data_IF_438338552462
#
_entry.id   IF_438338552462
#
_cell.length_a   1.000
_cell.length_b   1.000
_cell.length_c   1.000
_cell.angle_alpha   90.00
_cell.angle_beta   90.00
_cell.angle_gamma   90.00
#
_symmetry.space_group_name_H-M   'P 1'
#
loop_
_entity.id
_entity.type
_entity.pdbx_description
1 polymer ?
#
# COMPACT_ATOMS: atom_id res chain seq x y z
N UNK A 1 23.46 59.18 5.65
CA UNK A 1 23.34 59.16 4.22
C UNK A 1 21.63 57.88 4.19
N UNK A 2 20.70 58.36 3.55
CA UNK A 2 19.84 57.47 3.23
C UNK A 2 20.06 57.17 1.70
N UNK A 3 20.53 55.77 1.86
CA UNK A 3 20.47 54.39 0.80
C UNK A 3 18.64 54.98 0.24
N UNK A 4 19.01 55.43 -1.18
CA UNK A 4 17.90 55.11 -2.09
C UNK A 4 17.74 53.72 -2.63
N UNK A 5 16.07 53.00 -1.77
CA UNK A 5 16.31 51.56 -2.65
C UNK A 5 15.64 51.93 -3.92
N UNK A 6 16.44 51.27 -4.78
CA UNK A 6 15.98 51.18 -6.13
C UNK A 6 14.97 50.19 -5.93
N UNK A 7 13.74 50.76 -6.24
CA UNK A 7 12.39 50.16 -6.85
C UNK A 7 12.64 48.77 -8.05
N UNK A 8 11.87 47.96 -8.04
CA UNK A 8 12.04 46.81 -9.20
C UNK A 8 11.13 47.42 -10.40
N UNK A 9 11.91 47.52 -11.39
CA UNK A 9 11.17 47.27 -12.59
C UNK A 9 9.88 46.95 -12.99
N UNK A 10 8.72 47.39 -13.58
CA UNK A 10 7.55 46.79 -13.96
C UNK A 10 8.23 45.54 -15.27
N UNK A 11 8.80 45.57 -15.97
CA UNK A 11 9.54 45.22 -16.80
C UNK A 11 10.17 44.07 -16.69
N UNK A 12 10.83 44.08 -15.56
CA UNK A 12 11.13 42.88 -15.26
C UNK A 12 10.53 41.61 -14.58
N UNK A 13 9.27 42.48 -13.60
CA UNK A 13 8.18 41.52 -12.98
C UNK A 13 7.70 40.44 -14.06
N UNK A 14 7.27 41.33 -15.47
CA UNK A 14 6.10 40.60 -16.71
C UNK A 14 7.29 39.64 -17.13
N UNK A 15 8.74 40.16 -16.88
CA UNK A 15 9.55 38.50 -17.93
C UNK A 15 9.89 37.48 -16.84
N UNK A 16 9.97 38.02 -15.53
CA UNK A 16 9.81 36.43 -14.50
C UNK A 16 8.81 36.06 -14.40
N UNK A 17 7.71 36.53 -14.42
CA UNK A 17 6.14 35.78 -14.56
C UNK A 17 6.28 35.04 -15.97
N UNK A 18 6.60 35.56 -16.87
CA UNK A 18 6.75 34.83 -18.38
C UNK A 18 7.34 33.64 -18.30
N UNK A 19 8.83 33.84 -17.78
CA UNK A 19 9.59 32.51 -18.04
C UNK A 19 9.46 31.56 -16.98
N UNK A 20 8.21 32.01 -15.59
CA UNK A 20 7.54 31.26 -14.61
C UNK A 20 6.57 30.01 -15.14
N UNK A 21 5.85 31.16 -16.28
CA UNK A 21 4.74 30.20 -16.86
C UNK A 21 5.03 29.07 -18.29
N UNK A 22 6.58 29.47 -18.84
CA UNK A 22 6.77 28.84 -19.52
C UNK A 22 7.17 27.15 -18.80
N UNK A 23 7.82 27.22 -17.84
CA UNK A 23 8.76 26.31 -16.89
C UNK A 23 7.43 25.87 -15.98
N UNK A 24 6.77 25.81 -16.22
CA UNK A 24 5.62 25.32 -14.84
C UNK A 24 4.89 24.31 -15.84
N UNK A 25 4.45 24.79 -17.52
CA UNK A 25 3.42 24.29 -18.52
C UNK A 25 4.51 23.08 -19.03
N UNK A 26 5.70 23.23 -18.72
CA UNK A 26 6.34 21.77 -19.54
C UNK A 26 6.17 21.04 -17.67
N UNK A 27 6.58 21.42 -16.71
CA UNK A 27 6.87 20.91 -15.80
C UNK A 27 6.13 20.01 -14.71
N UNK A 28 5.00 20.69 -14.94
CA UNK A 28 3.56 19.89 -14.06
C UNK A 28 3.24 18.62 -14.66
N UNK A 29 2.92 18.51 -16.16
CA UNK A 29 2.57 17.21 -16.64
C UNK A 29 3.68 15.64 -15.95
N UNK A 30 5.32 16.47 -16.54
CA UNK A 30 5.97 15.41 -15.96
C UNK A 30 5.98 14.94 -14.48
N UNK A 31 5.83 16.16 -13.64
CA UNK A 31 5.90 16.24 -12.34
C UNK A 31 4.22 15.42 -11.54
N UNK A 32 3.03 14.91 -12.43
CA UNK A 32 1.89 14.34 -12.29
C UNK A 32 2.57 12.68 -12.67
N UNK A 33 3.36 12.56 -13.45
CA UNK A 33 3.51 11.25 -14.24
C UNK A 33 4.34 10.65 -13.27
N UNK A 34 5.35 11.68 -12.60
CA UNK A 34 6.43 11.03 -11.62
C UNK A 34 5.61 10.72 -9.88
N UNK A 35 4.48 11.34 -9.69
CA UNK A 35 3.88 11.39 -8.49
C UNK A 35 3.79 9.83 -8.88
N UNK A 36 2.65 9.48 -9.54
CA UNK A 36 1.64 8.24 -10.63
C UNK A 36 2.69 7.31 -10.03
N UNK A 37 3.88 7.19 -10.34
CA UNK A 37 4.96 5.95 -11.29
C UNK A 37 5.61 6.04 -9.19
N UNK A 38 5.78 6.52 -8.24
CA UNK A 38 6.16 6.56 -7.10
C UNK A 38 5.10 5.48 -6.35
N UNK A 39 3.67 6.28 -6.17
CA UNK A 39 2.74 5.51 -5.83
C UNK A 39 2.56 4.13 -6.42
N UNK A 40 2.74 4.09 -7.68
CA UNK A 40 2.93 2.43 -7.87
C UNK A 40 4.17 1.93 -7.36
N UNK A 41 5.23 2.20 -7.60
CA UNK A 41 6.46 1.56 -6.72
C UNK A 41 6.46 1.35 -5.41
N UNK A 42 5.87 2.39 -4.62
CA UNK A 42 5.33 2.29 -3.27
C UNK A 42 4.76 0.71 -3.12
N UNK A 43 3.63 1.07 -3.97
CA UNK A 43 2.38 -0.65 -3.70
C UNK A 43 2.54 -0.96 -4.56
N UNK A 44 3.99 -1.75 -4.99
CA UNK A 44 4.53 -2.83 -5.45
C UNK A 44 5.67 -3.06 -5.08
N UNK A 45 6.11 -2.01 -3.65
CA UNK A 45 7.25 -2.26 -2.69
C UNK A 45 6.65 -3.21 -1.68
N UNK A 46 4.79 -2.76 -0.96
CA UNK A 46 3.99 -3.50 -0.40
C UNK A 46 3.81 -4.53 -0.87
N UNK A 47 3.42 -5.30 -1.85
CA UNK A 47 3.25 -6.26 -2.57
C UNK A 47 4.57 -7.37 -2.16
N UNK A 48 5.53 -6.83 -2.54
CA UNK A 48 6.27 -8.00 -2.17
C UNK A 48 6.81 -7.87 -1.13
N UNK A 49 6.48 -6.96 -0.38
CA UNK A 49 6.56 -7.76 1.47
C UNK A 49 5.45 -8.85 1.83
N UNK A 50 4.37 -8.49 1.20
CA UNK A 50 3.50 -9.17 1.09
C UNK A 50 3.03 -11.11 1.25
N UNK A 51 3.71 -10.90 -0.50
CA UNK A 51 4.33 -12.12 -0.60
C UNK A 51 5.25 -12.63 -0.49
N UNK A 52 6.90 -12.02 0.49
CA UNK A 52 7.46 -13.11 1.10
C UNK A 52 6.81 -13.31 2.32
N UNK A 53 6.12 -12.17 3.00
CA UNK A 53 5.26 -12.62 4.40
C UNK A 53 4.84 -13.80 4.59
N UNK A 54 3.76 -13.43 3.12
CA UNK A 54 2.98 -15.01 3.17
C UNK A 54 3.71 -16.57 3.17
N UNK A 55 4.83 -16.68 2.13
CA UNK A 55 5.76 -17.71 1.90
C UNK A 55 6.40 -18.47 3.44
N UNK A 56 6.98 -17.02 3.96
CA UNK A 56 7.67 -17.17 4.88
C UNK A 56 6.76 -17.90 6.39
N UNK A 57 5.84 -17.22 6.38
CA UNK A 57 4.76 -17.93 7.59
C UNK A 57 4.18 -19.01 7.09
N UNK A 58 4.02 -19.07 5.70
CA UNK A 58 3.25 -20.72 5.42
C UNK A 58 4.44 -21.48 5.82
N UNK A 59 5.66 -21.49 5.41
CA UNK A 59 7.09 -22.38 6.01
C UNK A 59 7.45 -22.42 7.30
N UNK A 60 7.23 -21.35 8.14
CA UNK A 60 6.81 -21.69 9.68
C UNK A 60 5.93 -22.30 9.93
N UNK A 61 4.23 -22.31 9.53
CA UNK A 61 3.61 -23.32 9.99
C UNK A 61 3.49 -24.61 9.77
N UNK A 62 4.37 -24.84 8.45
CA UNK A 62 4.71 -26.20 8.05
C UNK A 62 6.03 -26.90 8.67
N UNK A 63 6.86 -25.94 9.27
CA UNK A 63 8.16 -26.72 9.82
C UNK A 63 7.51 -27.19 11.72
N UNK A 64 6.75 -26.19 11.93
CA UNK A 64 6.48 -26.46 13.57
C UNK A 64 4.77 -27.43 13.37
N UNK A 65 4.77 -28.06 12.54
CA UNK A 65 3.51 -28.81 12.20
C UNK A 65 2.06 -28.30 12.11
N UNK A 66 2.08 -27.13 12.30
CA UNK A 66 0.40 -26.49 12.76
C UNK A 66 -0.56 -26.90 11.23
N UNK A 67 -1.78 -27.30 12.27
CA UNK A 67 -3.24 -26.94 11.13
C UNK A 67 -3.12 -25.88 10.36
N UNK A 68 -3.51 -26.08 9.37
CA UNK A 68 -3.60 -24.87 8.14
C UNK A 68 -4.69 -24.09 8.53
N UNK A 69 -5.62 -24.38 9.40
CA UNK A 69 -6.56 -22.83 9.76
C UNK A 69 -6.17 -22.56 11.32
N UNK A 70 -4.74 -22.63 11.58
CA UNK A 70 -4.43 -21.98 12.97
C UNK A 70 -4.72 -20.49 13.20
N UNK A 71 -5.41 -20.05 14.48
CA UNK A 71 -6.13 -19.10 14.78
C UNK A 71 -5.01 -18.38 15.71
N UNK A 72 -3.87 -18.87 16.05
CA UNK A 72 -3.43 -18.96 17.45
C UNK A 72 -4.36 -19.26 18.76
N UNK A 73 -3.49 -19.90 19.21
CA UNK A 73 -4.21 -20.70 20.51
C UNK A 73 -3.83 -20.25 22.07
N UNK A 74 -4.61 -19.68 22.68
CA UNK A 74 -3.99 -19.41 24.01
C UNK A 74 -3.25 -20.15 24.86
N UNK A 75 -3.58 -21.55 24.48
CA UNK A 75 -3.15 -23.01 25.49
C UNK A 75 -1.95 -23.37 24.44
N UNK A 76 -1.69 -22.97 23.57
CA UNK A 76 -0.44 -23.24 23.00
C UNK A 76 0.71 -22.16 22.44
N UNK A 77 2.21 -22.25 22.30
CA UNK A 77 2.74 -21.76 21.49
C UNK A 77 2.13 -21.23 20.09
N UNK A 78 2.12 -19.40 19.68
CA UNK A 78 1.31 -18.87 19.22
C UNK A 78 2.68 -19.25 17.81
N UNK A 79 1.78 -18.81 16.45
CA UNK A 79 3.61 -18.60 15.75
C UNK A 79 3.59 -16.88 15.84
N UNK A 80 4.24 -16.50 16.47
CA UNK A 80 4.84 -15.09 16.50
C UNK A 80 6.07 -14.87 15.67
N UNK A 81 5.72 -13.74 14.73
CA UNK A 81 6.54 -13.40 14.05
C UNK A 81 6.82 -11.61 14.63
N UNK A 82 8.06 -11.40 14.88
CA UNK A 82 8.16 -10.12 15.35
C UNK A 82 7.15 -9.21 16.15
N UNK A 83 6.75 -10.11 17.16
CA UNK A 83 5.15 -9.74 18.30
C UNK A 83 4.21 -9.79 17.88
N UNK A 84 4.25 -9.91 16.01
CA UNK A 84 2.62 -10.88 15.28
C UNK A 84 2.28 -11.93 15.47
N UNK A 85 1.34 -12.23 16.14
CA UNK A 85 0.53 -13.20 16.06
C UNK A 85 -0.16 -13.47 14.52
N UNK A 86 0.32 -14.51 13.88
CA UNK A 86 -0.24 -14.96 12.32
C UNK A 86 -1.64 -15.87 12.81
N UNK A 87 -2.53 -15.59 11.72
CA UNK A 87 -3.74 -16.54 11.60
C UNK A 87 -3.36 -16.83 10.58
N UNK A 88 -4.36 -18.04 9.82
CA UNK A 88 -3.63 -18.37 8.99
C UNK A 88 -4.85 -19.44 8.27
N UNK A 89 -5.23 -19.24 6.99
CA UNK A 89 -6.48 -19.71 6.30
C UNK A 89 -5.55 -20.47 5.26
N UNK A 90 -6.05 -22.36 5.49
CA UNK A 90 -5.58 -23.04 4.14
C UNK A 90 -4.03 -22.92 4.05
N UNK A 91 -3.40 -22.72 5.14
CA UNK A 91 -1.78 -22.84 5.02
C UNK A 91 -1.10 -21.52 4.95
N UNK A 92 -1.77 -20.45 4.36
CA UNK A 92 -1.14 -19.04 4.12
C UNK A 92 -2.07 -17.78 5.42
N UNK A 93 -1.40 -17.05 5.62
CA UNK A 93 -1.67 -16.28 6.55
C UNK A 93 -3.09 -15.41 5.93
N UNK A 94 -3.86 -15.21 6.70
CA UNK A 94 -5.26 -14.65 6.65
C UNK A 94 -5.19 -12.84 6.41
N UNK A 95 -6.42 -12.45 5.92
CA UNK A 95 -6.30 -11.35 5.13
C UNK A 95 -6.34 -10.42 6.06
N UNK A 96 -6.47 -10.51 7.71
CA UNK A 96 -6.53 -9.71 8.57
C UNK A 96 -5.10 -9.51 8.99
N UNK A 97 -4.11 -10.44 9.10
CA UNK A 97 -2.65 -10.34 9.99
C UNK A 97 -1.62 -10.59 8.70
N UNK A 98 -1.72 -10.36 7.48
CA UNK A 98 -1.08 -10.30 6.20
C UNK A 98 -0.03 -8.97 6.26
N UNK A 99 -0.87 -8.05 6.59
CA UNK A 99 -0.73 -6.70 6.73
C UNK A 99 0.61 -6.38 7.55
N UNK A 100 0.24 -6.56 9.09
CA UNK A 100 1.03 -6.26 10.12
C UNK A 100 2.31 -7.61 10.31
N UNK A 101 2.43 -8.50 9.29
CA UNK A 101 3.23 -9.82 8.97
C UNK A 101 4.31 -9.06 8.05
N UNK A 102 3.82 -8.43 7.01
CA UNK A 102 4.35 -7.76 6.48
C UNK A 102 5.30 -6.25 6.39
N UNK A 103 5.28 -6.34 7.39
CA UNK A 103 5.23 -4.90 8.10
C UNK A 103 4.64 -3.44 6.93
N UNK A 104 3.75 -3.93 6.43
CA UNK A 104 2.92 -3.36 5.32
C UNK A 104 1.51 -2.70 6.55
N UNK A 105 2.14 -1.72 7.59
CA UNK A 105 0.93 -0.84 8.39
C UNK A 105 0.33 -1.95 9.31
N UNK A 106 -0.52 -1.18 10.23
CA UNK A 106 -1.58 -1.65 10.99
C UNK A 106 -2.10 -3.38 11.10
N UNK A 107 -2.77 -3.64 11.60
CA UNK A 107 -4.09 -4.44 11.56
C UNK A 107 -5.19 -4.44 10.73
N UNK A 108 -5.45 -5.22 9.59
CA UNK A 108 -6.60 -4.65 8.79
C UNK A 108 -7.60 -5.52 9.69
N UNK A 109 -8.66 -4.61 10.61
CA UNK A 109 -9.81 -5.09 11.32
C UNK A 109 -10.98 -5.68 9.81
N UNK A 110 -11.59 -6.71 10.44
CA UNK A 110 -12.54 -7.27 9.05
C UNK A 110 -13.89 -6.40 9.10
N UNK A 111 -14.21 -5.92 7.63
CA UNK A 111 -15.21 -5.05 7.77
C UNK A 111 -15.12 -4.69 6.51
N UNK A 112 -16.69 -3.73 6.24
CA UNK A 112 -16.56 -3.17 4.52
C UNK A 112 -16.15 -1.43 4.99
N UNK A 113 -15.14 -1.28 5.97
CA UNK A 113 -14.86 0.15 6.72
C UNK A 113 -13.31 0.20 5.95
N UNK A 114 -13.33 1.58 5.57
CA UNK A 114 -11.91 1.98 5.09
C UNK A 114 -10.80 2.59 5.97
N UNK A 115 -9.76 2.15 6.25
CA UNK A 115 -9.01 2.55 7.28
C UNK A 115 -7.51 3.27 6.68
N UNK A 116 -7.23 4.13 7.57
CA UNK A 116 -5.78 4.11 7.32
C UNK A 116 -4.95 2.83 8.07
N UNK A 117 -3.76 2.92 7.68
CA UNK A 117 -2.50 1.52 8.22
C UNK A 117 -1.60 1.99 8.25
N UNK A 118 -1.02 2.31 9.40
CA UNK A 118 0.52 3.45 8.59
C UNK A 118 0.36 4.09 7.72
N UNK A 119 1.64 4.03 6.64
CA UNK A 119 1.55 5.08 4.93
C UNK A 119 0.41 4.57 4.08
N UNK A 120 -0.74 3.28 4.50
CA UNK A 120 -1.33 2.78 3.50
C UNK A 120 -2.76 3.17 3.78
N UNK A 121 -3.59 2.60 3.37
CA UNK A 121 -4.96 2.30 3.36
C UNK A 121 -5.66 1.59 2.91
N UNK A 122 -6.37 0.74 3.69
CA UNK A 122 -7.38 -0.33 3.43
C UNK A 122 -8.11 -0.06 3.03
N UNK A 123 -8.98 -0.22 1.61
CA UNK A 123 -9.73 0.02 1.21
C UNK A 123 -11.42 -0.64 2.06
N UNK A 124 -10.88 -2.26 2.06
CA UNK A 124 -11.80 -3.01 2.38
C UNK A 124 -11.16 -4.23 2.63
N UNK A 125 -11.79 -5.02 3.99
CA UNK A 125 -11.62 -6.53 4.02
C UNK A 125 -12.53 -7.10 4.76
N UNK A 126 -13.02 -7.99 3.14
CA UNK A 126 -14.25 -8.66 3.58
C UNK A 126 -14.26 -9.77 2.80
N UNK A 127 -14.88 -10.92 3.10
CA UNK A 127 -14.92 -12.57 2.35
C UNK A 127 -13.63 -12.93 2.13
N UNK A 128 -12.17 -12.83 2.64
CA UNK A 128 -10.63 -12.70 2.60
C UNK A 128 -9.97 -12.36 1.51
N UNK A 129 -11.03 -11.15 1.16
CA UNK A 129 -10.19 -10.46 0.18
C UNK A 129 -9.75 -9.31 0.71
N UNK A 130 -8.81 -8.47 0.78
CA UNK A 130 -8.20 -7.60 1.33
C UNK A 130 -7.71 -6.87 0.10
N UNK A 131 -8.12 -5.22 0.40
CA UNK A 131 -7.84 -4.19 -1.01
C UNK A 131 -6.80 -3.37 -0.45
N UNK A 132 -6.40 -2.74 -1.00
CA UNK A 132 -4.86 -1.59 -0.26
C UNK A 132 -5.02 -0.74 -1.02
N UNK A 133 -4.40 0.81 -0.99
CA UNK A 133 -4.88 1.25 -1.64
C UNK A 133 -3.27 2.49 -1.20
N UNK A 134 -2.62 3.24 -1.84
CA UNK A 134 -1.52 3.86 -1.13
C UNK A 134 -1.85 5.13 -0.47
N UNK A 135 -3.05 5.63 -0.13
CA UNK A 135 -3.51 6.74 0.72
C UNK A 135 -5.45 6.86 0.48
N UNK A 136 -5.83 7.81 1.26
CA UNK A 136 -7.16 8.11 1.69
C UNK A 136 -7.71 9.04 0.15
N UNK A 137 -6.79 9.45 -0.67
CA UNK A 137 -6.88 9.75 -2.28
C UNK A 137 -7.36 8.71 -3.15
N UNK A 138 -6.97 7.78 -2.99
CA UNK A 138 -6.81 6.58 -3.86
C UNK A 138 -7.48 5.62 -3.83
N UNK A 139 -8.85 5.78 -2.87
CA UNK A 139 -9.28 4.93 -2.63
C UNK A 139 -10.45 3.46 -3.29
N UNK A 140 -11.27 4.12 -4.29
CA UNK A 140 -12.35 3.82 -4.94
C UNK A 140 -12.13 2.54 -5.39
N UNK A 141 -11.51 1.75 -5.28
CA UNK A 141 -11.61 -0.10 -5.74
C UNK A 141 -10.79 -0.39 -7.09
N UNK A 142 -11.38 -1.24 -7.97
CA UNK A 142 -11.17 -1.40 -9.27
C UNK A 142 -10.83 -0.16 -10.01
N UNK A 143 -10.79 0.77 -10.08
CA UNK A 143 -10.83 1.89 -11.01
C UNK A 143 -10.06 2.99 -10.13
N UNK A 144 -9.38 2.69 -8.71
CA UNK A 144 -7.93 3.66 -8.44
C UNK A 144 -6.91 2.39 -8.01
N UNK A 145 -5.79 3.50 -7.74
CA UNK A 145 -4.84 2.64 -7.29
C UNK A 145 -4.74 1.65 -6.34
N UNK A 146 -4.80 0.42 -6.29
CA UNK A 146 -4.91 -0.73 -5.13
C UNK A 146 -4.51 -1.95 -6.11
N UNK A 147 -4.11 -2.60 -5.18
CA UNK A 147 -3.99 -4.22 -5.30
C UNK A 147 -4.99 -4.98 -4.65
N UNK A 148 -5.20 -6.02 -4.53
CA UNK A 148 -5.94 -6.99 -3.87
C UNK A 148 -4.98 -8.45 -3.26
N UNK A 149 -5.06 -8.91 -2.17
CA UNK A 149 -5.11 -9.71 -1.70
C UNK A 149 -6.05 -10.71 -1.24
N UNK A 150 -6.49 -12.00 -1.90
CA UNK A 150 -7.07 -12.47 -1.69
C UNK A 150 -6.25 -14.00 -1.25
N UNK A 151 -7.10 -14.77 -0.16
CA UNK A 151 -6.60 -15.75 0.84
C UNK A 151 -7.07 -17.07 -0.21
N UNK A 152 -5.92 -17.63 0.70
CA UNK A 152 -5.80 -19.07 -0.01
C UNK A 152 -6.85 -19.69 -0.53
N UNK A 153 -7.65 -20.07 -1.54
CA UNK A 153 -9.02 -21.09 -2.18
C UNK A 153 -9.04 -22.32 -1.68
N UNK A 154 -7.77 -23.44 -1.62
CA UNK A 154 -7.54 -24.50 -1.10
C UNK A 154 -6.11 -24.69 -0.09
N UNK A 155 -6.36 -25.86 0.83
CA UNK A 155 -5.05 -26.18 1.27
C UNK A 155 -3.79 -26.16 0.68
N UNK A 156 -2.89 -25.22 1.35
CA UNK A 156 -1.65 -25.24 0.65
C UNK A 156 -1.44 -24.57 -0.60
N UNK A 157 -2.80 -23.99 -1.15
CA UNK A 157 -2.57 -23.44 -2.42
C UNK A 157 -2.26 -22.01 -2.29
N UNK A 158 -1.72 -21.23 -2.99
CA UNK A 158 -0.65 -19.90 -2.96
C UNK A 158 -2.51 -19.06 -2.75
N UNK A 159 -1.66 -17.54 -1.92
CA UNK A 159 -2.99 -16.62 -2.04
C UNK A 159 -2.82 -15.58 -3.55
N UNK A 160 -3.98 -15.26 -3.97
CA UNK A 160 -4.39 -14.58 -5.07
C UNK A 160 -3.89 -13.09 -4.93
N UNK A 161 -2.84 -12.81 -5.52
CA UNK A 161 -2.91 -11.24 -5.63
C UNK A 161 -3.16 -10.30 -7.08
N UNK A 162 -3.95 -9.66 -6.54
CA UNK A 162 -4.35 -8.80 -8.70
C UNK A 162 -3.78 -7.11 -8.45
N UNK A 163 -3.32 -6.96 -9.50
CA UNK A 163 -2.49 -5.84 -9.60
C UNK A 163 -2.86 -4.89 -10.47
N UNK A 164 -3.96 -5.21 -11.77
CA UNK A 164 -4.55 -4.56 -12.61
C UNK A 164 -4.53 -3.13 -12.67
N UNK A 165 -4.69 -2.78 -11.29
CA UNK A 165 -5.27 -0.89 -11.14
C UNK A 165 -3.94 -0.42 -10.83
N UNK A 166 -3.07 -1.27 -10.82
CA UNK A 166 -1.69 -0.46 -10.78
C UNK A 166 -1.23 0.32 -11.45
N UNK A 167 -2.37 1.10 -12.34
CA UNK A 167 -1.48 1.64 -13.67
C UNK A 167 -1.09 3.46 -13.49
N UNK A 168 -0.65 3.75 -14.64
CA UNK A 168 -0.43 5.35 -14.15
C UNK A 168 -1.60 6.26 -14.51
N UNK A 169 -2.68 6.01 -14.96
CA UNK A 169 -4.47 6.51 -14.83
C UNK A 169 -4.77 6.54 -13.77
N UNK A 170 -4.64 4.95 -12.98
CA UNK A 170 -5.32 4.97 -12.09
C UNK A 170 -4.44 5.28 -10.51
N UNK A 171 -2.85 5.53 -10.64
CA UNK A 171 -2.47 6.11 -9.83
C UNK A 171 -1.95 7.60 -10.02
N UNK A 172 -2.68 8.27 -10.82
CA UNK A 172 -2.40 9.70 -10.95
C UNK A 172 -2.93 10.75 -10.24
#
# INVERSE_FOLDING_TARGET
MRKSQSGFTLIELVVVIAILAILTAVALPRFAALQAQARIAKMNGALGAMKSAAVMSHALLLANQYATNYTGDPAAPDINVEGVNAIYVQGYPSSSTILPLAGVGGTAATGAGSAAVGDYYVVSNAAGVLTLAPDASHVGGTTNCTFTYTEAAGVNTQPTYVTTNLTVDNCS
#
